data_IF_781237950008
#
_entry.id   IF_781237950008
#
_cell.length_a   1.000
_cell.length_b   1.000
_cell.length_c   1.000
_cell.angle_alpha   90.00
_cell.angle_beta   90.00
_cell.angle_gamma   90.00
#
_symmetry.space_group_name_H-M   'P 1'
#
loop_
_entity.id
_entity.type
_entity.pdbx_description
1 polymer ?
#
# COMPACT_ATOMS: atom_id res chain seq x y z
N UNK A 1 27.88 -9.74 -14.44
CA UNK A 1 27.01 -10.06 -13.44
C UNK A 1 28.03 -11.30 -12.08
N UNK A 2 27.83 -10.28 -11.39
CA UNK A 2 28.72 -10.08 -10.58
C UNK A 2 27.68 -10.08 -8.56
N UNK A 3 27.09 -8.81 -9.34
CA UNK A 3 26.70 -7.98 -8.87
C UNK A 3 25.34 -8.41 -7.42
N UNK A 4 24.76 -9.42 -8.55
CA UNK A 4 23.55 -10.70 -7.65
C UNK A 4 23.75 -11.46 -7.42
N UNK A 5 25.11 -12.30 -6.82
CA UNK A 5 25.05 -13.54 -6.74
C UNK A 5 24.69 -13.95 -5.75
N UNK A 6 25.03 -13.09 -4.22
CA UNK A 6 24.96 -13.15 -2.95
C UNK A 6 22.57 -12.65 -2.71
N UNK A 7 22.34 -12.12 -4.06
CA UNK A 7 20.81 -11.69 -3.58
C UNK A 7 20.39 -12.99 -3.66
N UNK A 8 20.63 -14.21 -4.60
CA UNK A 8 19.73 -15.76 -4.61
C UNK A 8 20.22 -16.13 -3.11
N UNK A 9 19.33 -16.58 -2.19
CA UNK A 9 19.84 -16.96 -1.00
C UNK A 9 19.29 -18.04 -1.51
N UNK A 10 20.57 -19.01 -1.77
CA UNK A 10 20.62 -20.31 -2.21
C UNK A 10 21.72 -20.99 -0.84
N UNK A 11 21.15 -21.42 0.04
CA UNK A 11 21.93 -22.06 1.01
C UNK A 11 21.65 -23.74 0.41
N UNK A 12 22.56 -24.76 1.07
CA UNK A 12 23.44 -25.65 0.56
C UNK A 12 22.08 -26.94 0.61
N UNK A 13 21.35 -26.48 1.47
CA UNK A 13 19.74 -27.44 2.05
C UNK A 13 18.64 -26.64 1.16
N UNK A 14 18.92 -25.45 0.33
CA UNK A 14 17.92 -25.13 -0.92
C UNK A 14 17.34 -26.11 -1.65
N UNK A 15 16.92 -27.06 -1.57
CA UNK A 15 16.70 -28.29 -2.46
C UNK A 15 15.19 -27.92 -3.47
N UNK A 16 14.78 -26.38 -3.21
CA UNK A 16 13.65 -26.17 -4.15
C UNK A 16 13.56 -25.69 -5.47
N UNK A 17 14.72 -25.38 -5.79
CA UNK A 17 15.11 -25.46 -7.72
C UNK A 17 15.33 -27.06 -7.90
N UNK A 18 15.54 -27.82 -7.23
CA UNK A 18 15.70 -29.54 -7.91
C UNK A 18 13.99 -30.18 -7.41
N UNK A 19 13.31 -29.57 -6.73
CA UNK A 19 11.55 -29.97 -6.22
C UNK A 19 10.81 -29.60 -7.65
N UNK A 20 11.22 -28.15 -7.72
CA UNK A 20 10.42 -27.36 -9.14
C UNK A 20 10.39 -28.45 -10.07
N UNK A 21 11.38 -29.53 -10.47
CA UNK A 21 11.27 -30.05 -11.53
C UNK A 21 10.16 -31.62 -11.48
N UNK A 22 10.19 -31.64 -9.94
CA UNK A 22 8.99 -32.79 -10.18
C UNK A 22 7.53 -32.29 -9.48
N UNK A 23 7.36 -30.97 -9.62
CA UNK A 23 6.19 -30.54 -9.79
C UNK A 23 5.19 -30.85 -10.65
N UNK A 24 3.95 -31.18 -10.21
CA UNK A 24 3.07 -32.08 -11.48
C UNK A 24 2.85 -30.87 -12.77
N UNK A 25 2.91 -31.72 -13.87
CA UNK A 25 2.63 -31.10 -15.16
C UNK A 25 0.82 -30.12 -14.69
N UNK A 26 0.34 -29.95 -14.46
CA UNK A 26 -0.88 -29.60 -13.67
C UNK A 26 -0.73 -28.29 -13.15
N UNK A 27 0.09 -28.15 -12.57
CA UNK A 27 0.63 -26.72 -11.56
C UNK A 27 1.54 -25.89 -12.56
N UNK A 28 2.11 -26.53 -13.58
CA UNK A 28 3.20 -25.74 -14.54
C UNK A 28 2.14 -25.15 -15.50
N UNK A 29 1.37 -25.91 -15.61
CA UNK A 29 0.45 -25.71 -16.49
C UNK A 29 -0.79 -24.30 -16.12
N UNK A 30 -1.08 -24.53 -14.79
CA UNK A 30 -2.06 -23.81 -14.19
C UNK A 30 -2.37 -22.16 -14.40
N UNK A 31 -0.62 -21.47 -14.23
CA UNK A 31 -0.98 -20.19 -14.76
C UNK A 31 -1.21 -19.62 -16.31
N UNK A 32 -0.87 -20.48 -17.28
CA UNK A 32 -1.51 -20.77 -18.63
C UNK A 32 -2.89 -20.63 -18.85
N UNK A 33 -3.19 -21.83 -17.62
CA UNK A 33 -4.71 -21.66 -18.14
C UNK A 33 -5.92 -20.40 -17.55
N UNK A 34 -5.17 -20.25 -16.30
CA UNK A 34 -5.85 -19.09 -15.64
C UNK A 34 -5.92 -17.70 -16.78
N UNK A 35 -4.54 -17.39 -17.38
CA UNK A 35 -4.40 -16.83 -18.33
C UNK A 35 -5.72 -16.82 -19.55
N UNK A 36 -5.62 -17.83 -19.86
CA UNK A 36 -6.75 -17.88 -21.28
C UNK A 36 -8.26 -17.72 -20.36
N UNK A 37 -8.72 -18.91 -19.30
CA UNK A 37 -10.04 -18.49 -18.90
C UNK A 37 -9.99 -16.52 -18.55
N UNK A 38 -9.28 -15.62 -18.04
CA UNK A 38 -9.15 -14.44 -17.82
C UNK A 38 -9.31 -13.73 -18.58
N UNK A 39 -8.79 -14.38 -19.76
CA UNK A 39 -9.04 -13.71 -21.62
C UNK A 39 -10.36 -14.07 -22.17
N UNK A 40 -10.71 -14.84 -21.78
CA UNK A 40 -12.00 -15.25 -22.63
C UNK A 40 -13.20 -14.39 -21.52
N UNK A 41 -12.96 -14.16 -20.31
CA UNK A 41 -13.72 -13.79 -19.55
C UNK A 41 -13.77 -12.02 -19.81
N UNK A 42 -12.68 -11.15 -20.38
CA UNK A 42 -12.25 -10.49 -20.41
C UNK A 42 -12.88 -10.02 -21.63
N UNK A 43 -13.11 -11.21 -22.44
CA UNK A 43 -13.19 -10.99 -24.44
C UNK A 43 -14.60 -10.49 -24.00
N UNK A 44 -15.72 -11.56 -23.66
CA UNK A 44 -16.25 -11.80 -23.34
C UNK A 44 -17.74 -10.09 -22.29
N UNK A 45 -16.64 -9.47 -21.93
CA UNK A 45 -17.21 -8.47 -20.98
C UNK A 45 -16.52 -7.08 -21.89
N UNK A 46 -15.96 -6.79 -22.61
CA UNK A 46 -15.37 -5.86 -23.15
C UNK A 46 -15.82 -5.95 -24.56
N UNK A 47 -15.85 -6.90 -25.60
CA UNK A 47 -16.07 -6.81 -26.51
C UNK A 47 -17.14 -7.11 -26.76
N UNK A 48 -17.51 -8.70 -26.52
CA UNK A 48 -19.18 -9.08 -27.08
C UNK A 48 -20.08 -8.68 -26.15
N UNK A 49 -20.04 -8.44 -25.19
CA UNK A 49 -21.55 -8.19 -24.46
C UNK A 49 -21.04 -6.85 -23.28
N UNK A 50 -20.66 -5.66 -23.16
CA UNK A 50 -20.39 -4.50 -22.67
C UNK A 50 -21.15 -4.27 -21.19
N UNK A 51 -22.41 -4.74 -21.23
CA UNK A 51 -23.63 -4.43 -20.39
C UNK A 51 -23.49 -5.77 -19.18
N UNK A 52 -22.56 -6.54 -19.63
CA UNK A 52 -22.46 -7.60 -18.10
C UNK A 52 -21.52 -6.59 -17.27
N UNK A 53 -20.50 -6.11 -17.51
CA UNK A 53 -19.88 -5.85 -16.21
C UNK A 53 -20.47 -4.85 -15.10
N UNK A 54 -21.48 -3.73 -15.76
CA UNK A 54 -22.51 -2.90 -15.37
C UNK A 54 -23.52 -3.98 -14.41
N UNK A 55 -23.97 -4.74 -14.86
CA UNK A 55 -24.83 -5.40 -14.03
C UNK A 55 -24.57 -6.27 -12.87
N UNK A 56 -23.21 -6.98 -13.08
CA UNK A 56 -22.16 -7.53 -12.20
C UNK A 56 -22.17 -6.56 -11.14
N UNK A 57 -21.62 -5.49 -11.35
CA UNK A 57 -21.45 -3.88 -10.38
C UNK A 57 -22.92 -3.58 -9.89
N UNK A 58 -24.10 -3.81 -10.54
CA UNK A 58 -24.96 -3.36 -10.07
C UNK A 58 -25.84 -4.19 -9.16
N UNK A 59 -25.46 -5.50 -9.56
CA UNK A 59 -25.99 -6.74 -8.52
C UNK A 59 -24.32 -6.57 -7.28
N UNK A 60 -23.61 -6.13 -7.21
CA UNK A 60 -22.73 -6.46 -6.16
C UNK A 60 -22.04 -4.96 -5.97
N UNK A 61 -22.52 -4.09 -5.50
CA UNK A 61 -22.61 -2.50 -5.09
C UNK A 61 -21.63 -2.53 -4.24
N UNK A 62 -21.69 -3.26 -2.80
CA UNK A 62 -20.84 -3.30 -1.86
C UNK A 62 -19.29 -4.02 -2.31
N UNK A 63 -19.52 -4.86 -2.73
CA UNK A 63 -17.93 -5.73 -3.65
C UNK A 63 -17.70 -4.32 -4.80
N UNK A 64 -17.75 -4.28 -5.37
CA UNK A 64 -17.62 -3.13 -6.35
C UNK A 64 -17.33 -2.08 -6.05
N UNK A 65 -17.76 -1.44 -5.19
CA UNK A 65 -17.19 -0.06 -4.44
C UNK A 65 -16.11 -0.69 -3.61
N UNK A 66 -15.81 -1.63 -2.80
CA UNK A 66 -14.87 -1.57 -1.93
C UNK A 66 -13.41 -2.28 -2.78
N UNK A 67 -13.57 -3.27 -3.95
CA UNK A 67 -12.82 -3.03 -5.27
C UNK A 67 -12.48 -1.82 -5.92
N UNK A 68 -13.49 -0.36 -5.83
CA UNK A 68 -13.02 0.54 -6.48
C UNK A 68 -12.09 1.44 -5.59
N UNK A 69 -12.91 1.68 -4.44
CA UNK A 69 -12.18 1.85 -3.33
C UNK A 69 -11.10 1.50 -3.00
N UNK A 70 -9.75 0.66 -3.80
CA UNK A 70 -8.51 0.26 -3.58
C UNK A 70 -8.44 -0.50 -2.16
N UNK A 71 -9.97 -1.09 -1.97
CA UNK A 71 -10.35 -1.28 -0.72
C UNK A 71 -9.77 -0.58 0.77
N UNK A 72 -10.04 0.47 0.60
CA UNK A 72 -9.60 2.15 1.57
C UNK A 72 -8.75 1.74 2.47
N UNK A 73 -7.60 1.38 1.66
CA UNK A 73 -6.51 1.36 2.69
C UNK A 73 -5.73 2.35 2.47
N UNK A 74 -5.78 3.04 1.71
CA UNK A 74 -4.91 4.71 1.33
C UNK A 74 -5.95 5.57 2.03
N UNK A 75 -7.08 5.33 2.37
CA UNK A 75 -7.84 6.71 3.39
C UNK A 75 -7.79 6.14 5.07
N UNK A 76 -7.38 4.93 4.84
CA UNK A 76 -7.27 4.18 6.33
C UNK A 76 -5.73 4.52 6.77
N UNK A 77 -4.82 4.95 5.94
CA UNK A 77 -3.44 5.12 6.35
C UNK A 77 -3.84 6.59 6.38
N UNK A 78 -4.24 7.38 5.68
CA UNK A 78 -4.47 8.63 5.35
C UNK A 78 -5.19 8.87 7.21
N UNK A 79 -5.74 8.21 7.56
CA UNK A 79 -6.85 8.63 8.68
C UNK A 79 -5.99 8.46 10.10
N UNK A 80 -5.26 6.74 9.71
CA UNK A 80 -4.57 6.53 11.21
C UNK A 80 -3.19 7.11 11.32
N UNK A 81 -2.10 7.42 10.34
CA UNK A 81 -0.56 7.63 10.21
C UNK A 81 -0.90 9.09 9.86
N UNK A 82 -1.07 9.26 8.42
CA UNK A 82 -0.46 10.80 8.32
C UNK A 82 -0.82 12.13 9.03
N UNK A 83 -2.57 12.19 9.37
CA UNK A 83 -3.23 13.00 10.03
C UNK A 83 -2.64 13.26 11.39
N UNK A 84 -2.73 11.90 11.90
CA UNK A 84 -2.77 12.29 13.46
C UNK A 84 -1.17 12.58 13.55
N UNK A 85 0.04 11.89 12.26
CA UNK A 85 1.37 12.83 12.55
C UNK A 85 1.36 14.08 12.44
N UNK A 86 0.86 14.38 11.06
CA UNK A 86 0.65 15.85 10.71
C UNK A 86 0.08 17.09 11.71
N UNK A 87 -0.71 16.46 12.82
CA UNK A 87 -1.25 17.00 14.18
C UNK A 87 -0.27 17.17 14.87
N UNK A 88 0.41 15.97 15.25
CA UNK A 88 1.35 15.81 16.03
C UNK A 88 2.68 16.53 15.87
N UNK A 89 3.12 16.89 14.35
CA UNK A 89 3.96 17.78 14.02
C UNK A 89 3.64 19.36 13.99
N UNK A 90 2.36 19.56 13.88
CA UNK A 90 1.84 20.92 14.35
C UNK A 90 2.07 21.32 15.65
N UNK A 91 1.36 20.70 16.50
CA UNK A 91 1.39 20.76 17.86
C UNK A 91 2.86 20.74 18.40
N UNK A 92 4.12 20.48 18.00
CA UNK A 92 5.64 20.19 18.42
C UNK A 92 5.90 21.49 18.13
N UNK A 93 5.72 22.21 16.68
CA UNK A 93 6.25 23.03 16.37
C UNK A 93 5.42 24.60 16.81
N UNK A 94 4.18 24.00 17.04
CA UNK A 94 3.04 26.01 17.96
C UNK A 94 3.88 25.48 19.35
N UNK A 95 3.78 24.79 20.32
CA UNK A 95 4.02 24.48 21.16
C UNK A 95 5.26 24.91 21.88
N UNK A 96 6.15 23.76 20.58
CA UNK A 96 8.47 24.19 20.72
C UNK A 96 8.80 25.23 20.98
N UNK A 97 8.19 25.96 19.42
CA UNK A 97 8.91 27.21 19.06
C UNK A 97 8.12 28.26 19.77
N UNK A 98 6.93 28.22 19.71
CA UNK A 98 6.39 29.71 20.22
C UNK A 98 6.29 29.29 21.82
N UNK A 99 6.54 28.43 22.77
CA UNK A 99 6.46 28.39 23.91
C UNK A 99 7.87 28.73 24.78
N UNK A 100 8.58 28.46 23.72
CA UNK A 100 10.29 28.33 24.06
C UNK A 100 10.30 29.87 23.57
N UNK A 101 10.32 30.44 22.48
CA UNK A 101 10.46 31.77 21.88
C UNK A 101 10.16 32.72 22.43
N UNK A 102 8.73 32.98 22.57
CA UNK A 102 8.31 33.90 23.82
C UNK A 102 8.69 33.16 25.44
N UNK A 103 8.48 32.37 26.08
CA UNK A 103 9.22 32.17 27.43
C UNK A 103 10.27 32.32 27.79
N UNK A 104 11.75 32.26 26.78
CA UNK A 104 12.83 32.66 26.95
C UNK A 104 13.36 33.88 26.50
N UNK A 105 12.33 34.49 25.25
CA UNK A 105 13.08 35.64 24.19
C UNK A 105 12.90 36.88 25.23
N UNK A 106 13.24 38.12 24.68
CA UNK A 106 13.47 39.17 25.15
C UNK A 106 12.52 39.96 26.45
N UNK A 107 11.19 39.65 26.16
CA UNK A 107 10.33 39.75 27.73
C UNK A 107 10.18 38.91 28.91
N UNK A 108 11.26 38.00 28.74
CA UNK A 108 11.79 37.13 30.23
C UNK A 108 13.19 37.44 30.77
N UNK A 109 13.87 38.08 30.20
CA UNK A 109 15.13 39.31 30.35
C UNK A 109 14.77 40.15 30.60
N UNK A 110 13.64 41.27 30.05
CA UNK A 110 13.53 42.35 30.22
C UNK A 110 12.74 42.71 31.58
N UNK A 111 11.99 41.16 31.91
CA UNK A 111 11.34 41.76 33.34
C UNK A 111 12.61 41.34 34.44
N UNK A 112 13.83 41.27 34.05
CA UNK A 112 14.65 41.05 35.49
C UNK A 112 15.67 42.18 35.62
N UNK A 113 15.32 43.40 34.25
CA UNK A 113 16.61 44.64 34.21
C UNK A 113 15.72 46.08 34.76
N UNK A 114 14.30 45.54 35.51
CA UNK A 114 13.12 46.67 36.05
C UNK A 114 13.40 46.51 38.13
N UNK A 115 13.96 45.74 38.27
CA UNK A 115 14.22 45.80 39.84
C UNK A 115 15.50 46.37 39.97
#
# INVERSE_FOLDING_TARGET
>A
GEFWKASLFTLPENHILHEIHELPLWVELAPFIAMVIGFAVAWKFYIRSPELPRSVAANHRLLYGFLLNKWYFDELYDFLFVRPAKRLGRFLWKTGDGAIIDGLGPDGISARVVD
#
